data_IF_645547022106
#
_entry.id   IF_645547022106
#
_cell.length_a   1.000
_cell.length_b   1.000
_cell.length_c   1.000
_cell.angle_alpha   90.00
_cell.angle_beta   90.00
_cell.angle_gamma   90.00
#
_symmetry.space_group_name_H-M   'P 1'
#
loop_
_entity.id
_entity.type
_entity.pdbx_description
1 polymer ?
#
# COMPACT_ATOMS: atom_id res chain seq x y z
N UNK A 1 0.43 1.11 23.92
CA UNK A 1 1.40 0.53 23.05
C UNK A 1 2.31 -0.57 23.67
N UNK A 2 3.11 0.14 24.95
CA UNK A 2 3.67 -0.48 25.22
C UNK A 2 3.60 -2.38 26.40
N UNK A 3 1.77 -1.96 26.94
CA UNK A 3 1.19 -3.40 27.40
C UNK A 3 0.93 -4.28 26.68
N UNK A 4 0.29 -3.90 24.96
CA UNK A 4 0.40 -4.68 24.12
C UNK A 4 1.36 -5.57 23.83
N UNK A 5 2.50 -4.53 23.63
CA UNK A 5 4.25 -5.10 22.89
C UNK A 5 4.38 -6.54 24.20
N UNK A 6 4.62 -5.87 25.25
CA UNK A 6 4.81 -6.91 26.31
C UNK A 6 3.79 -8.18 26.27
N UNK A 7 2.56 -8.45 26.15
CA UNK A 7 1.96 -9.67 26.11
C UNK A 7 2.11 -10.09 24.57
N UNK A 8 1.98 -9.47 23.99
CA UNK A 8 2.81 -9.86 22.46
C UNK A 8 3.97 -10.53 22.84
N UNK A 9 4.87 -10.49 23.16
CA UNK A 9 6.26 -10.89 23.17
C UNK A 9 5.93 -12.09 24.47
N UNK A 10 5.39 -11.91 25.45
CA UNK A 10 5.06 -12.94 26.27
C UNK A 10 4.33 -14.14 25.61
N UNK A 11 3.40 -13.64 25.00
CA UNK A 11 2.35 -14.87 24.10
C UNK A 11 3.46 -15.76 22.97
N UNK A 12 4.34 -15.05 22.10
CA UNK A 12 5.51 -15.48 21.39
C UNK A 12 6.28 -16.23 22.15
N UNK A 13 7.00 -15.97 23.50
CA UNK A 13 8.14 -16.62 24.22
C UNK A 13 7.69 -17.86 24.66
N UNK A 14 6.15 -18.08 25.05
CA UNK A 14 5.86 -19.05 25.97
C UNK A 14 4.82 -20.17 24.99
N UNK A 15 4.33 -19.24 23.79
CA UNK A 15 3.39 -20.10 23.14
C UNK A 15 3.24 -20.51 22.11
N UNK A 16 4.75 -20.07 21.51
CA UNK A 16 4.40 -20.50 20.05
C UNK A 16 6.08 -20.75 19.53
N UNK A 17 6.24 -22.26 19.02
CA UNK A 17 7.18 -22.91 19.12
C UNK A 17 8.29 -22.37 17.89
N UNK A 18 7.44 -21.68 17.18
CA UNK A 18 8.71 -21.19 16.26
C UNK A 18 9.79 -20.10 17.02
N UNK A 19 8.96 -19.33 17.63
CA UNK A 19 9.80 -18.02 17.91
C UNK A 19 10.66 -18.70 19.41
N UNK A 20 10.43 -19.74 20.14
CA UNK A 20 10.80 -20.22 21.07
C UNK A 20 12.27 -21.20 20.59
N UNK A 21 12.33 -21.75 19.57
CA UNK A 21 13.21 -22.42 18.65
C UNK A 21 14.23 -21.00 18.17
N UNK A 22 13.68 -20.17 17.94
CA UNK A 22 14.47 -19.02 17.60
C UNK A 22 15.21 -18.23 18.42
N UNK A 23 14.49 -18.18 19.56
CA UNK A 23 15.24 -17.84 20.83
C UNK A 23 16.27 -18.05 21.46
N UNK A 24 15.79 -20.03 21.60
CA UNK A 24 16.93 -20.64 22.09
C UNK A 24 18.62 -21.14 21.77
N UNK A 25 17.80 -20.72 19.85
CA UNK A 25 19.41 -20.52 19.23
C UNK A 25 20.46 -19.68 19.60
N UNK A 26 19.56 -18.61 20.45
CA UNK A 26 20.50 -17.47 20.81
C UNK A 26 20.93 -17.65 22.39
N UNK A 27 20.67 -18.51 22.91
CA UNK A 27 20.91 -19.31 24.47
C UNK A 27 19.31 -18.22 25.38
N UNK A 28 18.46 -17.79 24.54
CA UNK A 28 17.50 -16.96 25.47
C UNK A 28 16.38 -18.11 26.02
N UNK A 29 16.03 -18.22 27.18
CA UNK A 29 14.54 -19.41 27.10
C UNK A 29 13.49 -18.63 27.10
N UNK A 30 13.32 -17.62 27.03
CA UNK A 30 12.07 -16.63 27.31
C UNK A 30 12.75 -14.77 27.26
N UNK A 31 11.92 -13.98 26.48
CA UNK A 31 12.61 -13.00 26.66
C UNK A 31 11.03 -11.54 26.45
N UNK A 32 11.08 -10.82 27.41
CA UNK A 32 10.15 -9.49 27.01
C UNK A 32 10.75 -8.32 26.50
N UNK A 33 12.14 -8.35 26.35
CA UNK A 33 12.49 -7.53 25.59
C UNK A 33 13.02 -7.61 24.02
N UNK A 34 12.38 -6.85 22.88
CA UNK A 34 11.91 -6.57 21.73
C UNK A 34 13.37 -7.15 21.05
N UNK A 35 14.10 -6.32 21.67
CA UNK A 35 16.04 -6.42 21.11
C UNK A 35 16.16 -7.81 21.00
N UNK A 36 16.11 -8.65 21.76
CA UNK A 36 16.49 -10.06 21.61
C UNK A 36 15.88 -10.80 20.56
N UNK A 37 15.02 -10.26 19.87
CA UNK A 37 14.21 -11.03 19.30
C UNK A 37 14.80 -10.89 17.46
N UNK A 38 15.38 -11.97 16.63
CA UNK A 38 15.92 -11.23 14.99
C UNK A 38 14.89 -11.16 14.31
N UNK A 39 15.60 -10.12 13.45
CA UNK A 39 14.52 -9.70 12.20
C UNK A 39 13.50 -11.45 11.59
N UNK A 40 12.56 -11.00 11.42
CA UNK A 40 11.50 -12.21 10.41
C UNK A 40 11.59 -11.88 9.30
N UNK A 41 12.38 -12.68 8.21
CA UNK A 41 12.31 -12.35 7.02
C UNK A 41 10.80 -12.98 6.26
N UNK A 42 10.43 -12.04 5.31
CA UNK A 42 9.46 -12.84 3.98
C UNK A 42 9.84 -14.75 4.12
N UNK A 43 11.16 -15.11 3.82
CA UNK A 43 11.08 -16.07 3.27
C UNK A 43 10.85 -16.87 4.20
N UNK A 44 11.05 -16.57 5.92
CA UNK A 44 10.65 -17.52 6.82
C UNK A 44 9.42 -17.55 7.30
N UNK A 45 8.62 -16.82 6.71
CA UNK A 45 7.16 -16.66 6.65
C UNK A 45 6.55 -17.56 6.11
N UNK A 46 7.00 -17.57 5.11
CA UNK A 46 6.54 -18.79 3.73
C UNK A 46 7.19 -20.05 4.23
N UNK A 47 7.99 -20.69 4.59
CA UNK A 47 8.86 -21.99 4.84
C UNK A 47 8.40 -22.38 6.10
N UNK A 48 8.12 -21.48 7.22
CA UNK A 48 7.59 -22.26 8.22
C UNK A 48 6.73 -21.45 8.51
N UNK A 49 5.20 -21.07 7.66
CA UNK A 49 3.73 -20.90 7.77
C UNK A 49 3.29 -21.94 9.59
N UNK A 50 3.22 -23.37 9.27
CA UNK A 50 2.48 -24.41 10.06
C UNK A 50 3.28 -24.18 11.83
N UNK A 51 4.17 -23.96 11.92
CA UNK A 51 5.26 -23.49 13.22
C UNK A 51 4.91 -22.07 13.59
N UNK A 52 4.42 -21.56 12.82
CA UNK A 52 4.69 -20.42 13.72
C UNK A 52 3.30 -20.12 14.24
N UNK A 53 2.30 -21.12 14.11
CA UNK A 53 1.07 -20.45 14.72
C UNK A 53 1.20 -20.72 16.50
N UNK A 54 0.44 -20.10 17.45
CA UNK A 54 0.37 -20.08 18.63
C UNK A 54 -0.45 -21.46 19.13
N UNK A 55 -0.26 -22.13 19.97
CA UNK A 55 -1.22 -23.01 21.11
C UNK A 55 -2.77 -22.97 20.75
N UNK A 56 -3.05 -23.81 20.24
CA UNK A 56 -4.49 -24.41 19.72
C UNK A 56 -4.70 -23.56 18.36
N UNK A 57 -3.97 -22.87 18.00
CA UNK A 57 -4.33 -22.29 16.42
C UNK A 57 -4.15 -23.13 15.50
N UNK A 58 -3.33 -23.93 15.81
CA UNK A 58 -3.01 -24.82 14.51
C UNK A 58 -4.28 -25.97 14.00
N UNK A 59 -5.05 -26.22 15.33
CA UNK A 59 -5.82 -27.38 14.95
C UNK A 59 -7.24 -26.56 14.34
N UNK A 60 -7.66 -24.67 14.99
CA UNK A 60 -8.24 -24.10 14.77
C UNK A 60 -7.65 -23.51 12.80
N UNK A 61 -6.77 -23.66 11.91
CA UNK A 61 -6.22 -23.66 11.03
C UNK A 61 -6.70 -25.09 9.94
N UNK A 62 -6.84 -25.99 10.52
CA UNK A 62 -7.55 -27.51 10.07
C UNK A 62 -8.56 -27.53 9.89
N UNK A 63 -9.16 -26.88 10.57
CA UNK A 63 -10.43 -27.13 10.56
C UNK A 63 -11.47 -25.45 9.86
N UNK A 64 -10.86 -24.75 9.53
CA UNK A 64 -10.53 -23.34 8.89
C UNK A 64 -11.80 -22.32 9.53
N UNK A 65 -11.16 -22.31 10.75
CA UNK A 65 -11.66 -21.15 11.95
C UNK A 65 -10.89 -19.80 11.96
N UNK A 66 -9.95 -19.84 11.09
CA UNK A 66 -9.03 -18.98 11.00
C UNK A 66 -9.48 -18.34 9.69
N UNK A 67 -9.31 -16.90 9.84
CA UNK A 67 -9.60 -15.89 8.81
C UNK A 67 -8.29 -16.00 8.21
N UNK A 68 -7.99 -16.41 6.72
CA UNK A 68 -6.94 -16.23 5.72
C UNK A 68 -6.98 -14.42 5.23
N UNK A 69 -5.45 -14.36 5.30
CA UNK A 69 -5.26 -12.94 4.68
C UNK A 69 -3.96 -13.41 3.96
N UNK A 70 -3.89 -12.86 2.65
CA UNK A 70 -2.43 -12.86 1.55
C UNK A 70 -1.91 -11.93 0.83
N UNK A 71 -1.07 -12.11 0.88
CA UNK A 71 -0.21 -10.48 0.27
C UNK A 71 0.35 -11.12 -1.31
N UNK A 72 -0.46 -9.68 -2.71
CA UNK A 72 -1.09 -9.89 -3.84
C UNK A 72 0.67 -10.86 -4.65
N UNK A 73 2.17 -10.87 -3.65
CA UNK A 73 3.46 -11.29 -4.17
C UNK A 73 3.67 -10.31 -5.05
N UNK A 74 3.47 -9.29 -5.43
CA UNK A 74 4.31 -8.34 -6.39
C UNK A 74 6.08 -8.11 -6.49
N UNK A 75 6.37 -9.02 -5.13
CA UNK A 75 7.86 -9.76 -5.20
C UNK A 75 8.03 -11.10 -5.09
N UNK A 76 7.16 -11.66 -6.06
CA UNK A 76 7.79 -13.13 -5.87
C UNK A 76 6.30 -13.86 -5.36
N UNK A 77 6.51 -14.99 -4.40
CA UNK A 77 5.32 -15.95 -4.02
C UNK A 77 5.14 -15.03 -2.74
N UNK A 78 3.38 -14.69 -2.50
CA UNK A 78 2.69 -14.71 -1.65
C UNK A 78 3.09 -15.06 -0.27
N UNK A 79 2.86 -13.88 0.80
CA UNK A 79 2.83 -14.60 1.96
C UNK A 79 1.39 -14.75 2.03
N UNK A 80 0.93 -15.82 3.45
CA UNK A 80 -0.15 -16.22 3.91
C UNK A 80 -0.74 -15.91 4.97
N UNK A 81 -1.36 -14.92 6.11
CA UNK A 81 -1.12 -15.06 7.60
C UNK A 81 -2.40 -15.36 7.82
N UNK A 82 -2.79 -15.81 9.11
CA UNK A 82 -4.01 -16.31 9.48
C UNK A 82 -4.04 -15.52 10.97
N UNK A 83 -5.30 -15.14 10.80
CA UNK A 83 -6.14 -14.36 12.34
C UNK A 83 -6.88 -15.22 12.88
N UNK A 84 -7.11 -14.85 14.10
CA UNK A 84 -8.36 -14.75 14.31
C UNK A 84 -9.47 -13.96 15.11
N UNK A 85 -10.51 -14.35 14.47
CA UNK A 85 -11.65 -13.22 13.76
C UNK A 85 -11.64 -12.31 14.61
N UNK A 86 -11.36 -12.30 16.13
CA UNK A 86 -11.74 -11.54 16.97
C UNK A 86 -10.10 -10.75 16.82
N UNK A 87 -9.47 -11.09 16.99
CA UNK A 87 -8.13 -10.02 16.54
C UNK A 87 -7.80 -9.51 15.25
N UNK A 88 -8.51 -10.01 14.10
CA UNK A 88 -8.86 -9.35 13.12
C UNK A 88 -9.27 -8.14 13.28
N UNK A 89 -10.72 -8.32 13.98
CA UNK A 89 -11.88 -7.08 14.00
C UNK A 89 -10.29 -6.01 14.86
N UNK A 90 -10.40 -6.38 16.15
CA UNK A 90 -9.30 -5.81 16.81
C UNK A 90 -8.16 -4.81 16.42
N UNK A 91 -7.64 -5.11 15.68
CA UNK A 91 -6.45 -4.73 14.72
C UNK A 91 -6.86 -4.00 13.58
N UNK A 92 -8.38 -3.58 13.25
CA UNK A 92 -8.76 -2.61 12.54
C UNK A 92 -9.94 -1.25 13.32
N UNK A 93 -9.96 -1.50 14.89
CA UNK A 93 -10.66 -0.40 15.50
C UNK A 93 -9.31 0.85 15.68
N UNK A 94 -8.85 0.74 15.61
CA UNK A 94 -7.38 1.90 15.50
C UNK A 94 -7.96 2.34 14.23
N UNK A 95 -7.70 2.23 13.16
CA UNK A 95 -8.36 2.80 12.12
C UNK A 95 -9.31 3.33 11.81
N UNK A 96 -10.41 2.74 12.54
CA UNK A 96 -11.87 3.19 12.33
C UNK A 96 -11.97 4.36 13.41
N UNK A 97 -11.25 4.22 14.33
CA UNK A 97 -11.56 5.81 15.54
C UNK A 97 -10.83 6.91 14.79
N UNK A 98 -9.42 6.98 14.23
CA UNK A 98 -9.25 7.73 12.88
C UNK A 98 -10.17 8.06 11.94
N UNK A 99 -10.91 7.29 11.10
CA UNK A 99 -11.41 7.26 10.13
C UNK A 99 -12.88 8.64 11.04
N UNK A 100 -13.33 8.23 12.00
CA UNK A 100 -14.47 8.60 12.60
C UNK A 100 -13.64 10.17 13.34
N UNK A 101 -12.95 9.82 13.83
CA UNK A 101 -12.11 11.27 14.37
C UNK A 101 -11.78 12.48 13.63
N UNK A 102 -10.97 12.04 12.53
CA UNK A 102 -10.22 12.81 11.86
C UNK A 102 -11.36 13.37 10.44
N UNK A 103 -12.59 12.38 10.40
CA UNK A 103 -13.12 12.76 8.59
C UNK A 103 -14.37 12.09 8.76
N UNK A 104 -14.93 11.63 10.07
CA UNK A 104 -16.14 11.43 10.34
C UNK A 104 -17.37 10.51 9.88
N UNK A 105 -16.00 9.39 9.31
CA UNK A 105 -16.51 8.36 9.11
C UNK A 105 -16.74 6.95 9.61
N UNK A 106 -17.94 6.45 9.74
CA UNK A 106 -18.39 5.45 10.39
C UNK A 106 -18.77 4.27 10.00
N UNK A 107 -18.78 3.21 10.63
CA UNK A 107 -18.71 1.88 9.93
C UNK A 107 -20.36 1.59 9.22
N UNK A 108 -21.50 1.87 9.65
CA UNK A 108 -22.28 1.80 8.77
C UNK A 108 -22.79 2.86 7.53
N UNK A 109 -22.15 3.87 7.68
CA UNK A 109 -21.53 4.52 6.01
C UNK A 109 -20.94 3.69 5.20
N UNK A 110 -22.30 4.01 3.81
CA UNK A 110 -21.96 3.42 2.14
C UNK A 110 -20.81 3.73 1.68
N UNK A 111 -20.03 2.64 1.45
CA UNK A 111 -18.65 2.41 1.15
C UNK A 111 -18.63 1.85 -0.33
N UNK A 112 -17.91 2.35 -0.98
CA UNK A 112 -17.56 1.59 -2.34
C UNK A 112 -15.61 1.50 -2.12
N UNK A 113 -15.29 0.30 -1.78
CA UNK A 113 -14.28 -0.66 -1.92
C UNK A 113 -13.63 -1.39 -3.00
N UNK A 114 -12.86 -0.75 -3.21
CA UNK A 114 -12.21 -1.97 -5.01
C UNK A 114 -11.07 -2.33 -4.16
N UNK A 115 -10.85 -3.44 -5.00
CA UNK A 115 -9.76 -5.01 -4.38
C UNK A 115 -9.24 -5.14 -5.69
N UNK A 116 -7.96 -5.47 -5.23
CA UNK A 116 -7.38 -6.23 -6.32
C UNK A 116 -7.34 -7.81 -6.03
N UNK A 117 -8.20 -8.67 -4.93
CA UNK A 117 -7.61 -9.90 -4.64
C UNK A 117 -9.23 -10.44 -5.20
N UNK A 118 -9.44 -11.18 -6.26
CA UNK A 118 -10.69 -12.24 -6.54
C UNK A 118 -11.26 -13.10 -5.76
N UNK A 119 -9.80 -13.36 -4.75
CA UNK A 119 -10.44 -14.46 -3.51
C UNK A 119 -11.61 -14.76 -2.90
N UNK A 120 -11.87 -13.18 -2.26
CA UNK A 120 -13.04 -12.81 -1.41
C UNK A 120 -14.56 -12.71 -2.38
N UNK A 121 -14.54 -12.64 -3.95
CA UNK A 121 -15.45 -12.97 -4.13
C UNK A 121 -16.01 -14.25 -4.52
N UNK A 122 -16.77 -15.08 -4.05
CA UNK A 122 -17.39 -16.35 -4.94
C UNK A 122 -17.99 -15.56 -6.23
N UNK A 123 -17.35 -16.54 -7.37
CA UNK A 123 -17.51 -16.34 -8.32
C UNK A 123 -18.42 -17.79 -8.81
N UNK A 124 -19.81 -17.47 -8.90
CA UNK A 124 -20.67 -18.23 -9.70
C UNK A 124 -20.92 -17.48 -11.05
N UNK A 125 -20.72 -15.99 -11.48
CA UNK A 125 -20.99 -15.34 -12.80
C UNK A 125 -20.37 -14.64 -12.91
N UNK A 126 -18.74 -14.59 -13.20
CA UNK A 126 -18.01 -13.37 -13.59
C UNK A 126 -17.83 -11.92 -13.11
N UNK A 127 -19.15 -11.84 -12.02
CA UNK A 127 -19.59 -10.58 -11.76
C UNK A 127 -18.45 -9.57 -11.39
N UNK A 128 -18.00 -8.49 -11.59
CA UNK A 128 -17.10 -7.37 -11.39
C UNK A 128 -17.43 -6.61 -9.87
N UNK A 129 -18.23 -6.75 -9.80
CA UNK A 129 -18.68 -6.39 -8.44
C UNK A 129 -19.75 -7.48 -7.31
N UNK A 130 -19.77 -6.64 -5.82
CA UNK A 130 -20.94 -7.41 -4.93
C UNK A 130 -20.79 -6.59 -4.05
N UNK A 131 -22.69 -6.45 -3.67
CA UNK A 131 -23.19 -6.05 -2.71
C UNK A 131 -23.37 -6.44 -1.35
N UNK A 132 -22.48 -6.20 -0.34
CA UNK A 132 -22.67 -6.64 1.17
C UNK A 132 -23.54 -5.74 1.79
N UNK A 133 -25.09 -5.92 1.65
CA UNK A 133 -26.24 -5.47 2.54
C UNK A 133 -26.27 -5.07 3.86
N UNK A 134 -25.70 -6.02 4.94
CA UNK A 134 -25.43 -5.96 5.92
C UNK A 134 -24.79 -4.76 6.46
N UNK A 135 -23.65 -4.13 5.59
CA UNK A 135 -22.16 -3.61 5.95
C UNK A 135 -22.69 -2.70 5.27
N UNK A 136 -23.14 -2.14 4.10
CA UNK A 136 -23.49 -1.06 3.25
C UNK A 136 -22.17 -0.78 2.64
N UNK A 137 -21.66 -1.67 2.24
CA UNK A 137 -20.35 -2.03 1.04
C UNK A 137 -20.59 -2.64 -0.37
N UNK A 138 -20.34 -1.74 -1.31
CA UNK A 138 -19.92 -1.89 -2.28
C UNK A 138 -18.53 -2.44 -3.10
N UNK A 139 -18.37 -3.67 -3.10
CA UNK A 139 -16.97 -3.94 -2.96
C UNK A 139 -16.87 -4.09 -4.86
N UNK A 140 -15.93 -3.78 -5.13
CA UNK A 140 -15.83 -3.63 -6.85
C UNK A 140 -14.01 -4.39 -6.80
N UNK A 141 -14.10 -5.54 -7.99
CA UNK A 141 -13.01 -6.35 -8.13
C UNK A 141 -11.92 -5.27 -9.45
N UNK A 142 -11.13 -4.61 -9.09
CA UNK A 142 -10.41 -3.54 -9.81
C UNK A 142 -9.52 -3.93 -11.11
N UNK A 143 -8.92 -5.58 -10.05
CA UNK A 143 -8.46 -6.72 -11.48
C UNK A 143 -9.59 -7.22 -12.64
N UNK A 144 -10.46 -6.97 -12.81
CA UNK A 144 -10.96 -7.24 -13.54
C UNK A 144 -11.88 -6.08 -14.37
N UNK A 145 -11.28 -4.60 -14.56
CA UNK A 145 -11.55 -3.74 -15.22
C UNK A 145 -10.63 -3.55 -15.83
N UNK A 146 -10.61 -3.80 -17.58
CA UNK A 146 -9.94 -4.47 -18.19
C UNK A 146 -10.14 -2.77 -19.63
N UNK A 147 -11.46 -2.20 -19.82
CA UNK A 147 -11.20 -1.22 -20.73
C UNK A 147 -12.19 -0.07 -19.93
N UNK A 148 -12.70 0.79 -20.67
CA UNK A 148 -13.53 2.26 -20.10
C UNK A 148 -14.58 1.99 -20.08
N UNK A 149 -15.29 0.89 -21.48
CA UNK A 149 -16.59 0.55 -21.05
C UNK A 149 -17.14 -0.09 -19.48
N UNK A 150 -16.49 -0.80 -19.14
CA UNK A 150 -16.37 -1.66 -17.96
C UNK A 150 -16.13 -0.56 -16.77
N UNK A 151 -15.12 0.67 -16.92
CA UNK A 151 -15.01 1.40 -16.18
C UNK A 151 -16.38 2.25 -15.85
N UNK A 152 -17.19 2.17 -17.18
CA UNK A 152 -18.43 3.41 -17.41
C UNK A 152 -19.53 2.73 -16.75
N UNK A 153 -19.58 1.34 -16.31
CA UNK A 153 -20.87 0.61 -16.05
C UNK A 153 -20.43 1.03 -13.98
N UNK A 154 -19.11 1.06 -13.98
CA UNK A 154 -18.41 0.75 -12.36
C UNK A 154 -18.83 2.36 -12.21
N UNK A 155 -18.92 3.14 -12.98
CA UNK A 155 -19.44 4.90 -12.52
C UNK A 155 -20.63 4.55 -12.37
N UNK A 156 -21.73 4.11 -13.07
CA UNK A 156 -22.95 4.21 -13.05
C UNK A 156 -23.46 3.14 -12.38
N UNK A 157 -23.19 2.71 -11.78
CA UNK A 157 -23.33 1.44 -10.65
C UNK A 157 -23.06 2.32 -8.86
N UNK A 158 -21.87 2.92 -9.32
CA UNK A 158 -21.21 4.14 -8.10
C UNK A 158 -22.49 4.98 -7.72
N UNK A 159 -22.86 5.89 -9.01
CA UNK A 159 -23.64 6.68 -9.21
C UNK A 159 -25.46 6.13 -8.48
N UNK A 160 -25.58 5.09 -8.79
CA UNK A 160 -26.86 4.74 -7.94
C UNK A 160 -26.85 3.98 -6.59
N UNK A 161 -25.82 3.64 -6.42
CA UNK A 161 -25.09 2.60 -5.26
C UNK A 161 -25.06 4.50 -4.27
N UNK A 162 -24.96 5.55 -4.76
CA UNK A 162 -24.85 6.63 -3.56
C UNK A 162 -24.19 6.73 -2.40
N UNK A 163 -22.71 6.59 -2.67
CA UNK A 163 -21.36 6.36 -1.65
C UNK A 163 -21.51 7.34 -0.72
N UNK A 164 -21.06 7.21 0.05
CA UNK A 164 -20.29 8.41 1.53
C UNK A 164 -18.96 8.10 1.22
N UNK A 165 -18.33 7.57 1.25
CA UNK A 165 -16.86 7.15 1.02
C UNK A 165 -16.12 6.20 0.09
N UNK A 166 -14.84 6.85 -0.56
CA UNK A 166 -14.23 5.47 -1.33
C UNK A 166 -12.85 4.75 -0.30
N UNK A 167 -12.98 3.60 -0.70
CA UNK A 167 -11.46 2.69 -0.44
C UNK A 167 -10.97 2.31 -1.70
N UNK A 168 -9.89 2.87 -1.99
CA UNK A 168 -9.73 3.16 -3.29
C UNK A 168 -8.10 2.50 -3.42
N UNK A 169 -7.12 2.22 -4.46
CA UNK A 169 -6.09 2.58 -4.85
C UNK A 169 -5.93 3.57 -5.47
N UNK A 170 -4.54 4.55 -5.64
CA UNK A 170 -3.81 5.94 -6.45
C UNK A 170 -4.49 5.39 -8.27
N UNK A 171 -3.75 4.27 -8.50
CA UNK A 171 -4.15 4.30 -10.02
C UNK A 171 -5.60 4.09 -10.05
N UNK A 172 -6.62 3.20 -9.50
CA UNK A 172 -7.89 3.24 -9.75
C UNK A 172 -8.53 4.99 -10.12
N UNK A 173 -8.22 5.04 -8.90
CA UNK A 173 -8.53 6.62 -8.44
C UNK A 173 -9.04 7.49 -9.88
N UNK A 174 -7.14 7.44 -10.28
CA UNK A 174 -6.93 8.31 -11.39
C UNK A 174 -8.08 7.89 -12.85
N UNK A 175 -8.07 6.44 -12.91
CA UNK A 175 -8.93 5.93 -14.08
C UNK A 175 -10.14 6.42 -13.91
N UNK A 176 -10.96 6.30 -12.72
CA UNK A 176 -11.93 6.72 -12.19
C UNK A 176 -12.55 8.42 -12.57
N UNK A 177 -11.32 9.11 -11.81
CA UNK A 177 -11.36 10.30 -12.51
C UNK A 177 -11.93 10.64 -13.62
N UNK A 178 -10.73 10.53 -14.79
CA UNK A 178 -10.73 10.55 -15.97
C UNK A 178 -12.06 9.78 -16.55
N UNK A 179 -12.65 8.61 -16.29
CA UNK A 179 -13.62 7.97 -16.86
C UNK A 179 -15.14 8.91 -16.60
N UNK A 180 -15.55 9.70 -15.51
CA UNK A 180 -16.10 10.73 -14.97
C UNK A 180 -15.96 11.95 -15.56
N UNK A 181 -14.99 12.14 -16.33
CA UNK A 181 -14.92 13.69 -17.13
C UNK A 181 -14.99 13.11 -18.56
N UNK A 182 -14.41 12.31 -18.96
CA UNK A 182 -14.44 11.46 -20.64
C UNK A 182 -16.14 11.82 -20.94
N UNK A 183 -16.42 11.14 -19.93
CA UNK A 183 -18.27 10.81 -19.69
C UNK A 183 -19.43 11.99 -19.27
N UNK A 184 -19.25 13.19 -19.41
CA UNK A 184 -19.40 14.06 -18.62
C UNK A 184 -20.38 13.81 -17.32
N UNK A 185 -20.11 13.10 -16.70
CA UNK A 185 -20.90 12.68 -15.44
C UNK A 185 -20.65 12.97 -13.72
N UNK A 186 -21.71 13.70 -13.65
CA UNK A 186 -21.14 14.21 -12.27
C UNK A 186 -20.62 13.25 -10.81
N UNK A 187 -20.04 13.55 -9.62
CA UNK A 187 -19.30 12.70 -8.96
C UNK A 187 -20.59 12.70 -8.09
N UNK A 188 -21.27 11.81 -7.44
CA UNK A 188 -22.11 11.38 -6.14
C UNK A 188 -22.28 12.39 -4.83
N UNK A 189 -23.16 12.74 -5.13
CA UNK A 189 -23.63 14.14 -4.55
C UNK A 189 -23.16 14.03 -2.96
N UNK A 190 -23.42 12.60 -2.17
CA UNK A 190 -23.48 11.99 -1.42
C UNK A 190 -22.10 11.70 -0.75
N UNK A 191 -21.11 11.57 -1.81
CA UNK A 191 -19.88 11.49 -0.90
C UNK A 191 -19.16 12.86 -0.33
N UNK A 192 -17.92 11.99 0.72
CA UNK A 192 -17.61 13.00 1.67
C UNK A 192 -16.14 13.01 1.54
N UNK A 193 -15.71 12.11 1.78
CA UNK A 193 -14.62 11.30 1.69
C UNK A 193 -13.51 9.99 0.42
N UNK A 194 -12.61 10.68 0.44
CA UNK A 194 -11.84 9.48 0.05
C UNK A 194 -10.78 8.79 0.66
N UNK A 195 -10.00 7.76 0.83
CA UNK A 195 -9.42 6.82 1.22
C UNK A 195 -8.43 5.88 0.44
N UNK A 196 -6.98 6.30 0.09
CA UNK A 196 -6.89 5.51 -0.92
C UNK A 196 -5.79 4.85 -0.23
N UNK A 197 -4.82 3.19 -0.72
CA UNK A 197 -4.63 2.51 -0.24
C UNK A 197 -3.62 1.58 -0.83
N UNK A 198 -2.49 0.57 -0.41
CA UNK A 198 -1.80 -0.05 -1.03
C UNK A 198 -1.07 -0.08 -2.01
N UNK A 199 -0.91 1.11 -2.80
CA UNK A 199 0.40 1.70 -3.00
C UNK A 199 0.60 3.52 -3.05
N UNK A 200 1.70 4.06 -3.75
CA UNK A 200 2.40 5.32 -3.35
C UNK A 200 0.89 6.28 -3.81
N UNK A 201 0.73 6.98 -3.20
CA UNK A 201 -0.38 8.27 -3.81
C UNK A 201 0.26 9.63 -4.12
N UNK A 202 0.57 9.28 -5.80
CA UNK A 202 1.06 10.67 -6.07
C UNK A 202 0.82 11.71 -5.97
N UNK A 203 1.11 12.76 -6.07
CA UNK A 203 0.87 14.64 -5.55
C UNK A 203 -0.50 14.80 -6.73
N UNK A 204 -0.33 14.44 -8.06
CA UNK A 204 -1.16 15.45 -8.68
C UNK A 204 -2.52 14.40 -8.64
N UNK A 205 -2.25 12.88 -8.60
CA UNK A 205 -3.47 12.15 -8.53
C UNK A 205 -4.22 12.83 -6.93
N UNK A 206 -3.53 12.90 -6.03
CA UNK A 206 -4.24 13.42 -4.90
C UNK A 206 -4.46 15.10 -4.81
N UNK A 207 -4.04 15.77 -6.06
CA UNK A 207 -4.93 17.07 -6.20
C UNK A 207 -5.77 17.04 -7.34
N UNK A 208 -5.38 16.38 -8.42
CA UNK A 208 -7.04 15.81 -9.05
C UNK A 208 -8.60 15.65 -8.35
N UNK A 209 -7.76 14.54 -7.61
CA UNK A 209 -9.23 13.52 -7.00
C UNK A 209 -9.61 15.05 -5.63
N UNK A 210 -9.26 15.89 -5.13
CA UNK A 210 -9.57 16.64 -4.29
C UNK A 210 -10.18 17.49 -5.06
N UNK A 211 -9.58 18.27 -6.06
CA UNK A 211 -10.16 18.91 -7.36
C UNK A 211 -11.72 18.96 -7.93
N UNK A 212 -11.63 17.11 -8.62
CA UNK A 212 -12.75 16.82 -9.12
C UNK A 212 -14.03 16.49 -7.84
N UNK A 213 -13.56 15.80 -7.21
CA UNK A 213 -14.85 15.15 -6.08
C UNK A 213 -15.24 16.19 -5.48
N UNK A 214 -14.13 17.21 -4.82
CA UNK A 214 -14.68 18.45 -3.42
C UNK A 214 -14.79 18.26 -2.50
N UNK A 215 -13.61 16.51 -1.94
CA UNK A 215 -14.25 15.90 -0.66
C UNK A 215 -12.61 15.53 -0.14
N UNK A 216 -12.49 15.69 1.16
CA UNK A 216 -11.59 15.56 1.75
C UNK A 216 -10.76 13.69 1.13
N UNK A 217 -9.49 13.99 1.18
CA UNK A 217 -9.10 12.59 1.13
C UNK A 217 -7.76 12.30 1.88
N UNK A 218 -7.43 10.95 2.46
CA UNK A 218 -6.60 10.59 3.18
C UNK A 218 -5.59 9.38 2.68
N UNK A 219 -4.39 9.24 3.15
CA UNK A 219 -4.19 7.47 2.47
C UNK A 219 -3.91 7.21 3.69
N UNK A 220 -3.72 5.78 3.90
CA UNK A 220 -3.85 4.77 4.83
C UNK A 220 -2.60 4.13 4.22
N UNK A 221 -0.99 3.57 5.27
CA UNK A 221 -0.70 3.00 4.83
C UNK A 221 -0.61 1.54 5.74
N UNK A 222 -0.29 0.52 4.72
CA UNK A 222 -1.02 -0.98 5.19
C UNK A 222 -0.32 -1.94 4.64
N UNK A 223 -0.36 -3.08 4.72
CA UNK A 223 -0.41 -3.97 4.44
C UNK A 223 -1.22 -5.89 4.20
N UNK A 224 -1.28 -6.46 4.06
CA UNK A 224 -2.43 -7.51 4.25
C UNK A 224 -1.75 -8.17 5.77
N UNK A 225 -0.78 -8.35 5.71
CA UNK A 225 0.40 -8.99 6.98
C UNK A 225 0.05 -8.44 8.22
N UNK A 226 -0.65 -6.49 8.11
CA UNK A 226 -0.54 -5.97 9.57
C UNK A 226 -1.69 -5.17 9.60
N UNK A 227 -2.69 -5.29 8.54
CA UNK A 227 -3.74 -4.56 7.98
C UNK A 227 -3.45 -3.06 8.29
N UNK A 228 -3.70 -2.06 9.01
CA UNK A 228 -3.30 -0.69 9.19
C UNK A 228 -2.15 -0.57 9.60
N UNK A 229 -1.27 0.23 9.33
CA UNK A 229 0.00 0.51 9.93
C UNK A 229 0.16 1.80 10.51
N UNK A 230 -0.26 2.92 9.15
CA UNK A 230 -0.25 4.38 9.91
C UNK A 230 -1.28 4.84 8.68
N UNK A 231 -1.79 6.36 9.54
CA UNK A 231 -3.16 6.66 8.91
C UNK A 231 -2.64 8.60 8.72
N UNK A 232 -3.01 8.96 7.58
CA UNK A 232 -2.83 9.97 7.69
C UNK A 232 -3.80 11.20 8.15
N UNK A 233 -3.53 12.27 8.63
CA UNK A 233 -4.71 13.19 9.57
C UNK A 233 -4.66 14.29 8.35
N UNK A 234 -5.92 15.48 9.10
CA UNK A 234 -5.93 16.28 8.47
C UNK A 234 -5.01 17.58 7.84
N UNK A 235 -3.80 17.22 8.67
CA UNK A 235 -2.14 18.19 8.38
C UNK A 235 -1.13 17.24 7.62
N UNK A 236 -1.74 16.11 7.11
CA UNK A 236 -1.01 15.83 6.13
C UNK A 236 0.04 14.59 6.72
N UNK A 237 -0.21 14.36 7.84
CA UNK A 237 1.00 13.71 9.15
C UNK A 237 0.86 12.12 8.78
N UNK A 238 1.16 11.29 8.50
CA UNK A 238 1.13 10.16 8.90
C UNK A 238 1.32 9.30 9.96
N UNK A 239 0.45 9.37 10.61
CA UNK A 239 0.54 8.48 12.57
C UNK A 239 0.51 7.34 12.54
N UNK A 240 1.85 6.22 12.97
CA UNK A 240 1.75 4.89 13.25
C UNK A 240 0.58 5.52 14.05
N UNK A 241 -0.22 3.45 13.95
CA UNK A 241 -1.53 3.22 14.90
C UNK A 241 -1.01 2.58 15.37
N UNK A 242 -0.36 3.27 16.48
CA UNK A 242 0.11 2.47 18.16
C UNK A 242 -0.45 1.14 18.83
N UNK A 243 -1.55 1.50 18.51
CA UNK A 243 -2.42 -0.05 19.12
C UNK A 243 -2.89 -1.16 18.64
N UNK A 244 -2.24 -1.43 17.06
CA UNK A 244 -1.99 -1.96 16.00
C UNK A 244 -0.61 -2.53 15.75
N UNK A 245 0.11 -1.84 15.94
CA UNK A 245 1.73 -2.21 15.53
C UNK A 245 2.71 -1.16 16.21
N UNK A 246 4.02 -1.99 16.39
CA UNK A 246 5.48 -1.26 16.77
C UNK A 246 6.38 -1.53 15.56
N UNK A 247 6.29 -0.42 15.54
CA UNK A 247 7.51 0.05 14.20
C UNK A 247 8.78 0.63 13.99
N UNK A 248 9.98 -0.07 13.78
CA UNK A 248 11.08 -0.03 13.82
C UNK A 248 11.52 0.33 12.66
N UNK A 249 12.98 0.61 12.53
CA UNK A 249 13.77 1.02 10.88
C UNK A 249 14.58 -0.01 11.08
N UNK A 250 15.50 -0.64 9.72
CA UNK A 250 16.70 -1.33 9.63
C UNK A 250 17.41 -0.32 8.83
N UNK A 251 18.43 0.33 9.29
CA UNK A 251 19.11 1.29 8.66
C UNK A 251 20.16 0.28 7.27
N UNK A 252 21.02 1.07 6.62
CA UNK A 252 21.65 0.82 5.49
C UNK A 252 22.95 0.21 6.55
N UNK A 253 23.15 0.55 7.54
CA UNK A 253 24.57 -0.05 8.66
C UNK A 253 24.28 -1.15 9.23
N UNK A 254 22.95 -1.56 9.00
CA UNK A 254 22.27 -3.50 9.44
C UNK A 254 22.15 -3.10 10.72
N UNK A 255 21.70 -1.56 11.53
CA UNK A 255 21.10 -1.27 13.07
C UNK A 255 19.42 -1.49 13.03
N UNK A 256 19.31 -1.48 13.99
CA UNK A 256 17.43 -1.51 14.36
C UNK A 256 17.69 0.01 15.03
N UNK A 257 16.43 0.91 14.25
CA UNK A 257 16.60 2.20 15.22
C UNK A 257 14.79 2.38 15.56
N UNK A 258 14.64 2.67 16.26
CA UNK A 258 13.31 3.94 16.44
C UNK A 258 12.89 4.94 16.08
N UNK A 259 14.05 5.46 15.39
CA UNK A 259 14.08 6.92 14.61
C UNK A 259 14.75 7.19 13.47
N UNK A 260 14.75 7.67 12.50
CA UNK A 260 15.02 7.39 10.91
C UNK A 260 14.61 6.68 10.32
N UNK A 261 15.86 6.71 9.00
CA UNK A 261 15.69 6.13 7.82
C UNK A 261 15.82 4.59 7.62
N UNK A 262 15.26 3.41 6.86
CA UNK A 262 15.32 2.38 6.47
C UNK A 262 14.12 1.15 6.29
N UNK A 263 14.49 0.33 6.30
CA UNK A 263 13.81 -0.72 6.11
C UNK A 263 12.34 -0.85 7.23
N UNK A 264 11.02 -0.75 6.91
CA UNK A 264 10.02 -0.91 8.19
C UNK A 264 10.42 -2.37 8.93
N UNK A 265 10.67 -2.07 9.87
CA UNK A 265 10.42 -3.81 10.91
C UNK A 265 9.33 -2.94 11.49
N UNK A 266 8.21 -4.43 11.50
CA UNK A 266 7.24 -4.00 12.31
C UNK A 266 6.36 -5.45 12.86
N UNK A 267 5.78 -5.15 14.20
CA UNK A 267 5.52 -5.82 14.89
C UNK A 267 3.81 -5.81 15.01
N UNK A 268 3.23 -6.65 15.04
CA UNK A 268 1.84 -6.80 15.09
C UNK A 268 1.35 -6.83 16.64
N UNK A 269 0.67 -6.40 17.28
CA UNK A 269 0.15 -6.19 18.44
C UNK A 269 -1.09 -7.06 18.64
N UNK A 270 -2.10 -7.19 17.41
CA UNK A 270 -3.02 -7.98 17.86
C UNK A 270 -3.33 -9.11 17.57
N UNK A 271 -2.48 -10.17 16.10
CA UNK A 271 -2.41 -11.07 16.09
C UNK A 271 -1.93 -12.07 16.64
N UNK A 272 -2.87 -12.93 17.81
CA UNK A 272 -2.17 -14.00 18.46
C UNK A 272 -2.35 -15.46 17.97
N UNK A 273 -3.11 -15.15 16.16
CA UNK A 273 -2.81 -16.60 16.21
C UNK A 273 -1.71 -17.29 15.46
N UNK A 274 -1.08 -16.43 14.58
CA UNK A 274 0.13 -16.21 13.73
C UNK A 274 1.14 -14.64 13.84
N UNK A 275 1.36 -14.61 15.17
CA UNK A 275 2.20 -13.87 15.47
C UNK A 275 3.42 -13.39 14.69
N UNK A 276 3.20 -11.98 13.73
CA UNK A 276 4.25 -11.31 13.19
C UNK A 276 5.64 -10.47 14.09
N UNK A 277 6.72 -10.90 14.84
CA UNK A 277 7.41 -10.25 15.90
C UNK A 277 8.78 -9.98 15.04
N UNK A 278 8.84 -8.10 14.66
CA UNK A 278 10.22 -8.08 13.86
C UNK A 278 10.03 -7.98 12.59
N UNK A 279 9.40 -8.41 11.64
CA UNK A 279 8.78 -8.48 10.44
C UNK A 279 9.18 -7.92 9.74
N UNK A 280 10.33 -7.91 8.74
CA UNK A 280 10.59 -7.14 7.38
C UNK A 280 9.64 -6.67 6.37
N UNK A 281 9.39 -5.90 6.00
CA UNK A 281 7.94 -5.92 5.09
C UNK A 281 8.80 -5.79 3.43
N UNK A 282 10.28 -4.75 3.47
CA UNK A 282 10.86 -4.48 2.67
C UNK A 282 10.55 -3.02 2.01
N UNK A 283 9.57 -2.28 2.94
CA UNK A 283 8.77 -1.12 2.32
C UNK A 283 10.14 -0.10 2.91
N UNK A 284 10.58 1.14 2.23
CA UNK A 284 11.35 1.84 2.69
C UNK A 284 10.76 3.16 3.50
N UNK A 285 10.98 3.65 4.38
CA UNK A 285 10.31 3.85 5.31
C UNK A 285 11.69 5.24 6.00
N UNK A 286 10.98 6.60 6.61
CA UNK A 286 11.27 7.62 6.91
C UNK A 286 10.39 7.33 8.65
N UNK A 287 10.78 7.56 9.80
CA UNK A 287 10.51 7.24 10.89
C UNK A 287 10.76 8.30 12.06
N UNK A 288 9.67 8.90 12.73
CA UNK A 288 9.94 10.57 13.45
C UNK A 288 9.30 10.21 14.39
N UNK A 289 9.76 9.98 15.70
CA UNK A 289 9.24 10.30 17.00
C UNK A 289 8.90 11.98 16.92
N UNK A 290 7.52 11.90 18.04
CA UNK A 290 7.09 13.55 17.80
C UNK A 290 7.84 14.07 19.32
N UNK A 291 8.13 15.09 19.09
CA UNK A 291 8.58 16.02 20.25
C UNK A 291 7.60 16.13 20.96
N UNK A 292 6.62 16.94 19.83
CA UNK A 292 5.66 17.80 20.06
C UNK A 292 4.21 17.58 19.56
N UNK A 293 2.90 17.45 20.32
CA UNK A 293 1.74 17.36 19.15
C UNK A 293 1.61 17.48 17.99
N UNK A 294 1.32 17.04 17.09
CA UNK A 294 0.48 17.36 15.73
C UNK A 294 -0.11 18.55 16.17
N UNK A 295 -0.47 19.40 15.22
CA UNK A 295 -1.91 19.76 15.26
C UNK A 295 -3.38 19.07 15.26
N UNK A 296 -3.26 17.72 14.60
CA UNK A 296 -4.11 17.33 14.63
C UNK A 296 -4.72 16.50 16.05
N UNK A 297 -3.80 16.93 16.93
CA UNK A 297 -3.39 16.05 18.85
C UNK A 297 -3.39 14.81 19.08
N UNK A 298 -2.64 14.39 17.87
CA UNK A 298 -2.30 12.98 18.11
C UNK A 298 -0.22 13.25 18.22
N UNK A 299 0.08 12.51 19.22
CA UNK A 299 1.81 12.14 19.73
C UNK A 299 2.34 11.25 19.14
N UNK A 300 1.49 9.72 18.03
CA UNK A 300 2.18 8.97 17.59
C UNK A 300 3.30 9.32 16.95
N UNK A 301 3.83 8.35 16.97
CA UNK A 301 5.10 8.30 15.71
C UNK A 301 4.69 8.76 14.13
N UNK A 302 5.56 9.03 13.40
CA UNK A 302 5.53 9.69 11.83
C UNK A 302 5.95 9.01 11.15
N UNK A 303 5.29 8.39 10.00
CA UNK A 303 5.93 8.05 9.00
C UNK A 303 5.77 9.20 7.92
N UNK A 304 7.19 9.67 7.65
CA UNK A 304 6.85 11.13 7.00
C UNK A 304 7.50 10.46 5.31
N UNK A 305 8.08 9.71 5.00
CA UNK A 305 8.70 8.96 3.49
C UNK A 305 8.12 7.09 3.76
N UNK A 306 7.72 6.95 2.59
CA UNK A 306 7.56 5.82 2.09
C UNK A 306 7.78 5.73 0.67
N UNK A 307 9.45 5.12 0.48
CA UNK A 307 10.03 5.11 -1.26
C UNK A 307 9.76 3.87 -1.90
N UNK A 308 8.88 3.15 -1.27
CA UNK A 308 8.70 1.97 -1.83
C UNK A 308 9.50 0.76 -1.43
N UNK A 309 9.52 0.12 -2.06
CA UNK A 309 10.09 -1.18 -1.65
C UNK A 309 11.71 -1.19 -2.23
N UNK A 310 12.13 -2.34 -1.34
CA UNK A 310 13.67 -1.93 -1.70
C UNK A 310 14.12 -2.90 -2.94
N UNK A 311 13.08 -4.06 -3.08
CA UNK A 311 13.46 -4.89 -4.12
C UNK A 311 12.71 -4.36 -5.57
N UNK A 312 12.56 -2.90 -5.24
CA UNK A 312 11.96 -2.04 -6.71
C UNK A 312 13.08 -1.26 -6.52
N UNK A 313 13.95 -1.04 -6.50
CA UNK A 313 15.57 -0.48 -6.62
C UNK A 313 16.44 -0.75 -8.22
N UNK A 314 16.64 -0.37 -8.46
CA UNK A 314 17.75 -0.54 -9.51
C UNK A 314 19.15 0.35 -9.39
N UNK A 315 20.20 0.04 -9.16
CA UNK A 315 21.23 0.91 -8.97
C UNK A 315 21.98 0.93 -10.63
N UNK A 316 22.14 1.74 -10.91
CA UNK A 316 22.81 2.15 -12.05
C UNK A 316 23.88 3.70 -11.82
N UNK A 317 24.72 3.42 -12.10
CA UNK A 317 26.21 4.12 -11.99
C UNK A 317 26.40 4.84 -10.62
N UNK A 318 26.03 3.77 -9.43
CA UNK A 318 25.89 4.22 -8.40
C UNK A 318 24.90 4.74 -7.66
N UNK A 319 23.50 5.48 -8.32
CA UNK A 319 22.78 6.36 -8.20
C UNK A 319 21.68 4.97 -7.92
N UNK A 320 21.09 5.05 -7.12
CA UNK A 320 19.07 4.47 -6.61
C UNK A 320 18.55 4.70 -7.28
N UNK A 321 17.72 4.27 -8.06
CA UNK A 321 16.06 4.53 -8.48
C UNK A 321 15.52 3.85 -8.24
N UNK A 322 14.43 4.19 -7.72
CA UNK A 322 13.51 4.13 -7.09
C UNK A 322 12.19 4.23 -7.47
N UNK A 323 10.55 2.95 -7.17
CA UNK A 323 9.57 3.88 -7.30
C UNK A 323 9.36 4.81 -7.38
N UNK A 324 9.24 5.44 -6.03
CA UNK A 324 8.98 6.71 -5.62
C UNK A 324 9.56 7.83 -6.10
N UNK A 325 10.95 7.86 -6.87
CA UNK A 325 11.57 9.17 -7.69
C UNK A 325 10.76 9.18 -8.58
N UNK A 326 10.30 8.17 -9.44
CA UNK A 326 9.56 7.54 -10.51
C UNK A 326 8.24 8.63 -10.78
N UNK A 327 7.78 7.46 -9.82
CA UNK A 327 6.35 8.60 -9.70
C UNK A 327 6.08 9.59 -9.27
N UNK A 328 6.86 10.48 -8.56
CA UNK A 328 7.11 11.76 -8.26
C UNK A 328 7.73 12.90 -9.56
N UNK A 329 8.52 12.18 -10.07
CA UNK A 329 8.87 12.82 -11.29
C UNK A 329 8.09 12.67 -12.46
N UNK A 330 7.03 11.91 -12.39
CA UNK A 330 5.86 12.17 -13.20
C UNK A 330 5.05 13.17 -12.94
N UNK A 331 4.62 12.95 -11.59
CA UNK A 331 3.06 13.81 -10.71
C UNK A 331 4.02 15.19 -11.02
N UNK A 332 5.42 15.46 -10.58
CA UNK A 332 5.89 17.36 -11.17
C UNK A 332 5.41 17.40 -12.18
N UNK A 333 5.94 16.76 -13.23
CA UNK A 333 5.29 16.90 -15.13
C UNK A 333 3.91 17.29 -15.18
N UNK A 334 3.05 16.46 -14.60
CA UNK A 334 1.85 16.11 -14.52
C UNK A 334 1.17 18.09 -13.55
N UNK A 335 1.71 17.99 -12.70
CA UNK A 335 1.49 19.88 -12.32
C UNK A 335 2.17 20.61 -13.10
N UNK A 336 3.49 20.37 -13.79
CA UNK A 336 3.41 21.60 -14.27
C UNK A 336 2.62 21.78 -15.52
N UNK A 337 2.51 20.43 -16.65
CA UNK A 337 2.08 20.25 -17.70
C UNK A 337 0.09 20.14 -17.94
N UNK A 338 -0.26 20.50 -16.60
CA UNK A 338 -2.08 20.11 -16.25
C UNK A 338 -2.38 18.66 -16.82
N UNK A 339 -2.26 17.64 -16.40
CA UNK A 339 -2.08 16.33 -16.34
C UNK A 339 -1.75 15.84 -17.67
N UNK A 340 -1.05 16.00 -18.58
CA UNK A 340 -0.61 15.96 -19.74
C UNK A 340 -0.17 14.44 -20.00
N UNK A 341 0.01 13.80 -18.76
CA UNK A 341 0.71 12.18 -18.44
C UNK A 341 -0.90 11.29 -18.36
N UNK A 342 -1.08 10.25 -19.08
CA UNK A 342 -1.79 9.79 -18.14
C UNK A 342 -1.72 8.64 -17.69
N UNK A 343 -1.15 8.24 -18.72
CA UNK A 343 -0.73 6.48 -18.39
C UNK A 343 1.51 6.38 -18.24
N UNK A 344 1.76 5.67 -17.43
CA UNK A 344 3.19 5.40 -17.50
C UNK A 344 4.02 4.41 -17.14
N UNK A 345 5.09 3.71 -17.59
CA UNK A 345 5.82 2.84 -16.97
C UNK A 345 7.06 2.81 -17.29
N UNK A 346 8.00 2.26 -16.39
CA UNK A 346 9.22 2.55 -17.02
C UNK A 346 9.92 1.21 -16.55
N UNK A 347 10.81 0.82 -17.87
CA UNK A 347 11.23 -0.71 -17.97
C UNK A 347 12.84 -0.50 -17.70
N UNK A 348 13.88 -1.36 -17.25
CA UNK A 348 15.09 -1.19 -16.84
C UNK A 348 15.82 -2.31 -17.75
N UNK A 349 16.02 -2.36 -18.74
CA UNK A 349 17.04 -2.93 -19.57
C UNK A 349 18.18 -3.57 -19.02
N UNK A 350 18.54 -4.86 -18.27
CA UNK A 350 19.73 -4.73 -17.43
C UNK A 350 20.99 -5.12 -18.18
N UNK A 351 20.71 -5.64 -19.56
CA UNK A 351 21.70 -6.06 -20.52
C UNK A 351 22.69 -5.10 -21.38
N UNK A 352 21.35 -4.05 -21.41
CA UNK A 352 21.61 -2.55 -22.41
C UNK A 352 22.09 -1.65 -20.89
N UNK A 353 21.90 -1.52 -20.02
CA UNK A 353 22.10 -0.41 -18.93
C UNK A 353 21.12 0.48 -19.54
N UNK A 354 20.00 0.10 -19.92
CA UNK A 354 18.76 1.71 -20.36
C UNK A 354 17.66 1.34 -19.47
N UNK A 355 17.57 2.26 -19.10
CA UNK A 355 15.91 2.80 -18.65
C UNK A 355 14.86 3.11 -19.80
N UNK A 356 13.84 2.54 -20.06
CA UNK A 356 12.85 2.85 -21.31
C UNK A 356 11.73 3.32 -20.11
N UNK A 357 11.32 4.93 -20.46
CA UNK A 357 9.92 5.40 -20.16
C UNK A 357 8.43 5.11 -21.42
N UNK A 358 7.62 4.51 -20.78
CA UNK A 358 6.89 4.50 -21.85
C UNK A 358 5.59 5.54 -20.82
N UNK A 359 5.24 6.20 -21.78
CA UNK A 359 4.49 7.50 -21.43
C UNK A 359 3.07 7.27 -22.74
N UNK A 360 1.82 7.37 -22.26
CA UNK A 360 0.47 7.98 -22.63
C UNK A 360 0.27 9.38 -22.41
N UNK A 361 0.28 10.29 -23.53
CA UNK A 361 -0.62 11.71 -23.44
C UNK A 361 -1.88 11.35 -23.35
N UNK A 362 -2.57 12.52 -22.97
CA UNK A 362 -4.07 12.89 -22.95
C UNK A 362 -4.76 13.11 -25.05
N UNK A 363 -5.34 12.53 -25.19
CA UNK A 363 -5.92 13.04 -26.65
C UNK A 363 -5.81 14.10 -27.04
N UNK A 364 -4.68 13.75 -28.60
CA UNK A 364 -4.47 14.87 -29.37
C UNK A 364 -3.18 15.96 -28.98
N UNK A 365 -2.58 15.49 -27.73
CA UNK A 365 -1.56 16.11 -27.51
C UNK A 365 0.19 15.65 -27.81
N UNK A 366 -0.33 14.32 -28.85
CA UNK A 366 1.53 13.99 -29.32
C UNK A 366 2.43 15.22 -30.02
N UNK A 367 2.32 16.28 -30.53
CA UNK A 367 2.84 17.40 -30.94
C UNK A 367 3.82 17.67 -29.55
N UNK A 368 3.70 17.60 -27.94
CA UNK A 368 4.06 17.85 -26.77
C UNK A 368 4.98 16.74 -26.35
N UNK A 369 5.12 15.15 -27.09
CA UNK A 369 5.60 14.44 -27.06
C UNK A 369 7.62 14.36 -26.69
N UNK A 370 7.89 15.30 -27.49
CA UNK A 370 9.46 15.27 -27.62
C UNK A 370 9.63 16.19 -26.42
N UNK A 371 8.99 17.36 -26.47
CA UNK A 371 8.85 18.42 -24.81
C UNK A 371 8.88 17.91 -23.77
N UNK A 372 7.62 16.71 -23.71
CA UNK A 372 8.20 15.97 -22.14
C UNK A 372 8.69 15.30 -22.18
N UNK A 373 9.44 14.34 -23.42
CA UNK A 373 10.12 13.49 -23.13
C UNK A 373 11.65 14.48 -23.07
N UNK A 374 11.78 15.77 -23.06
CA UNK A 374 13.00 16.71 -22.79
C UNK A 374 12.62 16.62 -21.53
N UNK A 375 11.53 17.25 -20.94
CA UNK A 375 11.98 17.89 -19.70
C UNK A 375 12.00 16.51 -18.50
N UNK A 376 11.18 15.13 -18.72
CA UNK A 376 11.62 13.82 -17.71
C UNK A 376 13.27 13.72 -17.97
N UNK A 377 13.61 13.97 -18.58
CA UNK A 377 15.11 13.46 -18.94
C UNK A 377 15.83 14.37 -18.20
N UNK A 378 15.54 15.99 -17.78
CA UNK A 378 16.24 17.09 -17.68
C UNK A 378 16.11 16.96 -16.29
N UNK A 379 14.94 16.39 -15.56
CA UNK A 379 14.23 16.30 -14.22
C UNK A 379 14.77 15.26 -14.09
N UNK A 380 14.74 14.28 -14.41
CA UNK A 380 15.48 12.58 -14.12
C UNK A 380 16.78 12.87 -13.58
N UNK A 381 17.88 13.38 -14.45
CA UNK A 381 19.39 13.62 -14.26
C UNK A 381 19.66 14.94 -13.43
N UNK A 382 18.61 15.68 -13.02
CA UNK A 382 18.71 16.81 -11.75
C UNK A 382 18.60 16.04 -10.39
N UNK A 383 17.96 15.34 -10.62
CA UNK A 383 16.99 14.18 -9.16
C UNK A 383 18.28 13.42 -8.83
N UNK A 384 18.91 12.82 -10.16
CA UNK A 384 19.92 11.74 -9.33
C UNK A 384 21.39 11.79 -9.71
N UNK A 385 21.87 13.29 -10.30
CA UNK A 385 23.29 13.99 -10.18
C UNK A 385 23.70 13.03 -11.42
N UNK A 386 22.80 12.06 -12.44
CA UNK A 386 23.33 10.70 -13.61
C UNK A 386 23.57 10.99 -14.69
N UNK A 387 23.79 10.74 -15.59
CA UNK A 387 23.89 11.33 -17.31
C UNK A 387 23.05 9.82 -18.16
N UNK A 388 22.66 9.42 -17.16
CA UNK A 388 22.32 7.73 -17.76
C UNK A 388 20.92 8.42 -18.89
N UNK A 389 21.63 7.37 -20.21
CA UNK A 389 20.48 7.55 -21.31
C UNK A 389 18.82 7.08 -21.07
N UNK A 390 17.85 8.04 -21.17
CA UNK A 390 16.66 7.85 -20.99
C UNK A 390 16.03 7.72 -22.27
N UNK A 391 15.54 6.39 -22.57
CA UNK A 391 14.59 6.15 -23.64
C UNK A 391 13.05 6.62 -23.75
N UNK A 392 12.61 7.25 -24.67
CA UNK A 392 10.92 7.57 -24.50
C UNK A 392 10.69 6.91 -26.27
N UNK A 393 9.33 5.81 -25.43
CA UNK A 393 8.44 5.52 -26.36
C UNK A 393 6.87 5.30 -25.79
N UNK A 394 6.41 5.82 -27.62
CA UNK A 394 5.15 6.19 -27.28
C UNK A 394 4.92 4.52 -27.65
N UNK A 395 4.74 3.89 -26.48
CA UNK A 395 3.50 2.30 -26.74
C UNK A 395 2.28 2.35 -26.77
N UNK A 396 1.76 1.69 -27.51
CA UNK A 396 0.50 1.24 -26.85
C UNK A 396 0.41 0.10 -25.75
N UNK A 397 1.05 1.19 -24.83
CA UNK A 397 0.66 0.74 -23.66
C UNK A 397 -0.69 0.84 -23.23
N UNK A 398 -1.26 -0.42 -23.30
CA UNK A 398 -2.95 -0.47 -23.11
C UNK A 398 -3.00 -1.12 -21.75
N UNK A 399 -3.00 -0.38 -20.69
CA UNK A 399 -3.06 -0.52 -19.36
C UNK A 399 -4.17 -1.64 -19.06
N UNK A 400 -4.73 -2.07 -19.97
CA UNK A 400 -6.08 -2.89 -19.86
C UNK A 400 -5.69 -4.45 -20.79
N UNK A 401 -4.36 -4.39 -20.96
CA UNK A 401 -3.77 -6.10 -21.86
C UNK A 401 -3.29 -6.12 -20.59
N UNK A 402 -2.26 -5.76 -19.65
CA UNK A 402 -1.23 -6.39 -18.33
C UNK A 402 -2.45 -6.79 -17.03
N UNK A 403 -3.63 -7.75 -17.96
CA UNK A 403 -4.38 -8.48 -17.01
C UNK A 403 -3.60 -9.09 -15.55
N UNK A 404 -3.98 -8.50 -14.14
CA UNK A 404 -3.81 -9.31 -13.27
C UNK A 404 -2.46 -8.70 -12.37
N UNK A 405 -1.81 -7.99 -12.82
CA UNK A 405 -0.87 -7.31 -12.12
C UNK A 405 -1.39 -5.95 -11.39
N UNK A 406 -0.55 -6.12 -9.98
CA UNK A 406 -0.57 -4.33 -10.30
C UNK A 406 0.56 -3.75 -10.78
N UNK A 407 -0.33 -2.22 -11.01
CA UNK A 407 0.77 -1.55 -11.84
C UNK A 407 1.99 -1.55 -11.18
N UNK A 408 3.08 -1.86 -12.34
CA UNK A 408 4.34 -1.92 -11.79
C UNK A 408 4.61 -1.04 -12.64
N UNK A 409 5.41 0.14 -11.92
CA UNK A 409 5.85 1.60 -12.59
C UNK A 409 7.31 1.37 -12.73
N UNK A 410 7.93 0.22 -12.04
CA UNK A 410 9.44 -0.04 -12.77
C UNK A 410 9.53 -1.54 -13.07
N UNK A 411 9.51 -2.02 -14.07
CA UNK A 411 9.90 -3.46 -14.51
C UNK A 411 11.43 -3.58 -14.73
N UNK A 412 12.12 -4.74 -14.45
CA UNK A 412 13.56 -5.12 -14.94
C UNK A 412 13.35 -6.35 -15.72
N UNK A 413 13.98 -6.36 -16.79
CA UNK A 413 14.12 -7.28 -17.93
C UNK A 413 15.97 -7.04 -17.65
N UNK A 414 15.99 -8.89 -17.87
CA UNK A 414 17.55 -9.41 -17.96
C UNK A 414 18.39 -8.99 -19.77
#
# INVERSE_FOLDING_TARGET
>A
MQNKLTKMLNLVSTENDFYKDRLEKNAISCSLDLDQYPILTRKEVQENRYNMFSFGCKSKFFSQQLRRQYSSGSSGTPVNVYWLYKDYYASTLPLWRQRARYYGIHTNDRMVKFTMNAYNITHENNTIHYINDPNNVLTINASLIHNEDEMLEIVKLIKNFEPVWFYIQPFILNRLIRCYQTHNICPPATLRYIETVGELLPSDIRRRAIEFFGVRLANMYGTEEMNGIAYECPHHSMHILTDNVFVECLTTEGTIEREGQGQAIVTNLNNTAMPLVRYNQGDIISLTNQTSPCPCGNCAPIISLIEGRKMDEIIIEGATINTYLLVELIAELNNTYNDIITDFKFVYHNSLNMLVCYIHLTDNKNMWFESVAEDITQLFWKKQETKMELRFDVLPFDPNTETNKKFCVLEVKE
#
